data_IF_623827159129
#
_entry.id   IF_623827159129
#
_cell.length_a   1.000
_cell.length_b   1.000
_cell.length_c   1.000
_cell.angle_alpha   90.00
_cell.angle_beta   90.00
_cell.angle_gamma   90.00
#
_symmetry.space_group_name_H-M   'P 1'
#
loop_
_entity.id
_entity.type
_entity.pdbx_description
1 polymer ?
#
# COMPACT_ATOMS: atom_id res chain seq x y z
N UNK A 1 12.42 18.01 -33.79
CA UNK A 1 11.43 17.68 -33.26
C UNK A 1 11.73 16.55 -32.27
N UNK A 2 11.58 17.13 -31.24
CA UNK A 2 11.93 16.36 -29.70
C UNK A 2 10.62 15.12 -29.41
N UNK A 3 10.95 13.85 -29.16
CA UNK A 3 9.91 13.44 -28.53
C UNK A 3 9.76 13.29 -26.97
N UNK A 4 8.58 13.57 -26.76
CA UNK A 4 8.65 13.73 -24.84
C UNK A 4 7.82 12.03 -24.63
N UNK A 5 8.98 11.50 -23.61
CA UNK A 5 8.54 10.05 -23.15
C UNK A 5 8.40 10.45 -21.69
N UNK A 6 6.92 10.52 -22.03
CA UNK A 6 6.05 10.53 -20.76
C UNK A 6 6.30 9.05 -19.93
N UNK A 7 7.11 9.04 -18.69
CA UNK A 7 7.49 7.51 -18.08
C UNK A 7 6.29 8.06 -16.86
N UNK A 8 5.50 7.40 -16.69
CA UNK A 8 4.15 7.35 -15.44
C UNK A 8 5.13 6.89 -14.44
N UNK A 9 5.03 7.27 -13.18
CA UNK A 9 5.23 6.92 -11.87
C UNK A 9 4.05 6.12 -11.35
N UNK A 10 3.55 4.54 -11.52
CA UNK A 10 2.40 3.85 -10.83
C UNK A 10 3.51 3.25 -9.84
N UNK A 11 3.69 3.99 -8.78
CA UNK A 11 4.26 3.32 -7.46
C UNK A 11 3.72 4.09 -6.23
N UNK A 12 2.49 4.14 -5.73
CA UNK A 12 2.06 4.06 -4.51
C UNK A 12 0.65 3.60 -4.22
N UNK A 13 0.31 1.95 -4.42
CA UNK A 13 -0.73 1.57 -3.15
C UNK A 13 -0.05 -0.01 -2.68
N UNK A 14 0.30 0.37 -1.55
CA UNK A 14 0.78 -0.92 -0.99
C UNK A 14 0.57 -0.66 0.88
N UNK A 15 -0.39 0.16 1.12
CA UNK A 15 -0.94 -0.15 2.65
C UNK A 15 -2.34 0.25 2.46
N UNK A 16 -2.99 -0.99 2.47
CA UNK A 16 -4.80 -1.20 2.78
C UNK A 16 -4.77 -2.79 2.63
N UNK A 17 -4.37 -3.19 3.82
CA UNK A 17 -4.63 -4.64 3.66
C UNK A 17 -3.92 -5.29 4.81
N UNK A 18 -3.46 -4.84 5.83
CA UNK A 18 -3.20 -6.38 6.94
C UNK A 18 -4.65 -7.34 7.39
N UNK A 19 -5.31 -8.12 7.23
CA UNK A 19 -6.33 -8.66 7.34
C UNK A 19 -6.09 -9.03 8.82
N UNK A 20 -7.10 -8.49 9.44
CA UNK A 20 -8.18 -8.56 10.34
C UNK A 20 -8.04 -10.25 11.06
N UNK A 21 -6.93 -11.08 11.06
CA UNK A 21 -6.53 -12.15 11.74
C UNK A 21 -6.10 -12.25 13.02
N UNK A 22 -6.56 -11.29 13.48
CA UNK A 22 -6.48 -10.89 15.07
C UNK A 22 -7.49 -12.04 15.88
N UNK A 23 -7.81 -13.08 15.23
CA UNK A 23 -8.90 -13.27 15.86
C UNK A 23 -8.58 -14.64 16.97
N UNK A 24 -7.72 -14.05 18.17
CA UNK A 24 -7.58 -14.87 19.50
C UNK A 24 -6.09 -15.38 19.43
N UNK A 25 -5.12 -15.08 19.58
CA UNK A 25 -4.01 -15.68 20.52
C UNK A 25 -4.18 -14.77 21.71
N UNK A 26 -4.14 -15.34 23.18
CA UNK A 26 -4.04 -15.29 24.70
C UNK A 26 -2.82 -14.35 24.67
N UNK A 27 -2.45 -13.27 25.50
CA UNK A 27 -1.12 -13.04 25.62
C UNK A 27 -0.15 -13.97 26.69
N UNK A 28 0.29 -14.26 26.01
CA UNK A 28 1.83 -15.08 26.18
C UNK A 28 2.95 -13.85 25.75
N UNK A 29 2.99 -13.31 27.35
CA UNK A 29 4.34 -12.82 27.64
C UNK A 29 5.64 -13.42 27.13
N UNK A 30 6.59 -12.89 26.85
CA UNK A 30 7.29 -13.76 26.37
C UNK A 30 8.02 -13.86 25.07
N UNK A 31 7.99 -13.00 23.89
CA UNK A 31 8.71 -13.52 22.84
C UNK A 31 9.69 -12.53 21.89
N UNK A 32 10.87 -12.87 22.87
CA UNK A 32 12.27 -12.43 22.38
C UNK A 32 12.44 -13.29 21.27
N UNK A 33 12.20 -12.41 19.84
CA UNK A 33 12.89 -12.85 18.36
C UNK A 33 12.70 -14.24 17.68
N UNK A 34 11.60 -14.73 17.71
CA UNK A 34 11.09 -15.35 17.26
C UNK A 34 11.27 -14.91 15.36
N UNK A 35 12.53 -16.35 14.66
CA UNK A 35 12.30 -15.68 13.36
C UNK A 35 10.94 -15.42 12.28
N UNK A 36 11.12 -14.07 11.99
CA UNK A 36 9.53 -14.28 10.95
C UNK A 36 9.61 -14.93 9.72
N UNK A 37 8.80 -15.95 9.60
CA UNK A 37 9.16 -17.03 8.74
C UNK A 37 8.02 -16.78 7.37
N UNK A 38 8.00 -16.29 6.52
CA UNK A 38 7.86 -15.95 5.49
C UNK A 38 6.83 -17.08 4.15
N UNK A 39 7.75 -18.17 4.88
CA UNK A 39 7.62 -19.76 3.59
C UNK A 39 6.34 -19.57 3.99
N UNK A 40 5.28 -20.20 5.39
CA UNK A 40 3.96 -19.64 5.86
C UNK A 40 2.99 -18.63 4.77
N UNK A 41 3.10 -17.47 4.60
CA UNK A 41 2.50 -16.63 3.70
C UNK A 41 3.08 -16.65 2.12
N UNK A 42 4.08 -17.22 1.99
CA UNK A 42 4.17 -17.39 0.57
C UNK A 42 2.68 -18.28 -0.16
N UNK A 43 2.75 -19.39 0.79
CA UNK A 43 1.96 -20.98 0.52
C UNK A 43 0.85 -20.29 0.58
N UNK A 44 0.40 -19.80 1.57
CA UNK A 44 -1.29 -18.71 1.73
C UNK A 44 -1.57 -18.03 0.56
N UNK A 45 -0.45 -17.16 0.02
CA UNK A 45 -0.65 -16.14 -0.98
C UNK A 45 -0.62 -17.11 -2.55
N UNK A 46 -0.29 -18.29 -2.55
CA UNK A 46 -0.54 -19.30 -4.05
C UNK A 46 -1.71 -19.85 -3.67
N UNK A 47 -1.99 -20.31 -2.98
CA UNK A 47 -3.43 -20.99 -2.52
C UNK A 47 -4.35 -20.57 -3.50
N UNK A 48 -4.87 -21.66 -4.35
CA UNK A 48 -5.60 -20.85 -5.63
C UNK A 48 -7.57 -20.68 -4.70
N UNK A 49 -7.56 -21.48 -3.41
CA UNK A 49 -8.66 -21.22 -2.51
C UNK A 49 -8.46 -19.73 -2.03
N UNK A 50 -7.39 -19.57 -1.38
CA UNK A 50 -7.49 -18.36 -0.69
C UNK A 50 -7.24 -17.07 -2.30
N UNK A 51 -6.96 -17.36 -2.96
CA UNK A 51 -6.57 -16.45 -4.14
C UNK A 51 -8.15 -15.96 -4.63
N UNK A 52 -8.99 -16.93 -5.11
CA UNK A 52 -10.52 -17.10 -5.55
C UNK A 52 -11.46 -16.56 -4.49
N UNK A 53 -11.11 -16.80 -2.90
CA UNK A 53 -11.87 -15.81 -2.32
C UNK A 53 -11.71 -14.52 -2.09
N UNK A 54 -9.96 -13.92 -2.24
CA UNK A 54 -9.87 -12.85 -1.77
C UNK A 54 -10.19 -11.92 -3.14
N UNK A 55 -10.54 -12.52 -4.22
CA UNK A 55 -10.51 -11.95 -5.88
C UNK A 55 -12.15 -11.93 -5.68
N UNK A 56 -12.79 -12.41 -5.24
CA UNK A 56 -14.45 -12.33 -4.98
C UNK A 56 -14.63 -11.06 -4.09
N UNK A 57 -13.93 -11.04 -2.92
CA UNK A 57 -13.81 -9.97 -2.02
C UNK A 57 -13.05 -8.71 -2.79
N UNK A 58 -12.19 -8.64 -3.11
CA UNK A 58 -11.76 -7.53 -4.07
C UNK A 58 -12.72 -7.03 -5.09
N UNK A 59 -13.77 -7.70 -5.78
CA UNK A 59 -14.36 -7.46 -6.81
C UNK A 59 -15.96 -6.40 -5.66
N UNK A 60 -16.21 -7.41 -4.48
CA UNK A 60 -17.49 -6.74 -3.70
C UNK A 60 -16.76 -5.94 -2.77
N UNK A 61 -15.83 -5.27 -2.77
CA UNK A 61 -15.24 -4.09 -1.90
C UNK A 61 -15.18 -3.11 -3.29
N UNK A 62 -14.62 -3.48 -4.43
CA UNK A 62 -14.31 -2.79 -5.60
C UNK A 62 -15.59 -1.57 -5.96
N UNK A 63 -16.63 -2.96 -5.64
CA UNK A 63 -18.17 -2.16 -6.05
C UNK A 63 -18.53 -0.69 -4.90
N UNK A 64 -18.14 -1.71 -3.59
CA UNK A 64 -18.35 -0.75 -2.63
C UNK A 64 -17.71 0.49 -2.67
N UNK A 65 -15.99 0.30 -3.48
CA UNK A 65 -15.69 1.74 -3.18
C UNK A 65 -15.70 2.63 -4.41
N UNK A 66 -16.63 2.11 -5.28
CA UNK A 66 -16.93 2.97 -6.63
C UNK A 66 -17.93 3.48 -5.84
N UNK A 67 -19.02 3.28 -5.23
CA UNK A 67 -20.14 4.35 -4.97
C UNK A 67 -19.88 5.19 -3.46
N UNK A 68 -18.47 5.06 -3.10
CA UNK A 68 -17.99 6.07 -2.00
C UNK A 68 -17.76 7.43 -2.59
N UNK A 69 -18.50 8.74 -2.06
CA UNK A 69 -18.88 9.80 -2.23
C UNK A 69 -16.96 10.31 -2.21
N UNK A 70 -16.53 11.05 -3.06
CA UNK A 70 -15.21 11.53 -3.36
C UNK A 70 -15.19 13.16 -3.62
N UNK A 71 -16.02 13.86 -3.76
CA UNK A 71 -16.14 15.42 -3.86
C UNK A 71 -15.49 15.87 -2.28
N UNK A 72 -15.48 15.09 -1.02
CA UNK A 72 -15.09 16.18 0.02
C UNK A 72 -13.52 15.79 0.12
N UNK A 73 -13.60 14.43 -0.73
CA UNK A 73 -12.07 14.21 -0.51
C UNK A 73 -10.95 14.78 -1.26
N UNK A 74 -11.53 15.17 -2.53
CA UNK A 74 -11.28 16.42 -3.75
C UNK A 74 -11.00 17.79 -3.21
N UNK A 75 -12.21 17.99 -2.68
CA UNK A 75 -11.88 19.40 -2.02
C UNK A 75 -10.75 19.80 -0.90
N UNK A 76 -10.27 18.58 -0.16
CA UNK A 76 -9.91 18.41 0.51
C UNK A 76 -7.92 18.69 -0.01
N UNK A 77 -7.86 17.75 -1.23
CA UNK A 77 -7.08 17.58 -2.19
C UNK A 77 -6.44 18.89 -3.05
N UNK A 78 -7.36 19.38 -3.47
CA UNK A 78 -7.64 21.07 -3.83
C UNK A 78 -7.21 22.13 -2.93
N UNK A 79 -7.52 21.98 -1.69
CA UNK A 79 -7.11 23.54 -0.84
C UNK A 79 -5.68 23.11 -0.05
N UNK A 80 -4.91 21.62 0.01
CA UNK A 80 -4.00 21.16 -0.09
C UNK A 80 -3.17 21.63 -1.08
N UNK A 81 -3.29 21.30 -2.30
CA UNK A 81 -2.52 21.57 -3.41
C UNK A 81 -2.36 23.07 -3.87
N UNK A 82 -3.38 23.94 -3.55
CA UNK A 82 -3.73 25.38 -3.63
C UNK A 82 -2.63 26.05 -2.92
N UNK A 83 -2.52 25.87 -1.56
CA UNK A 83 -1.15 25.90 0.14
C UNK A 83 -0.30 26.12 -0.56
N UNK A 84 -0.12 24.62 -1.16
CA UNK A 84 1.56 24.18 -1.97
C UNK A 84 1.87 25.15 -3.07
N UNK A 85 0.80 25.45 -3.44
CA UNK A 85 1.23 26.30 -5.14
C UNK A 85 1.60 27.69 -4.27
N UNK A 86 0.63 28.12 -3.36
CA UNK A 86 1.24 29.63 -2.78
C UNK A 86 2.34 30.04 -1.94
N UNK A 87 2.60 29.06 -1.17
CA UNK A 87 3.86 28.37 -0.17
C UNK A 87 4.95 28.50 -1.50
N UNK A 88 5.22 28.02 -2.60
CA UNK A 88 6.08 28.06 -3.43
C UNK A 88 5.60 29.13 -4.69
N UNK A 89 4.96 29.79 -4.27
CA UNK A 89 5.22 31.18 -5.18
C UNK A 89 4.84 30.73 -7.02
N UNK A 90 4.16 29.78 -7.47
CA UNK A 90 4.17 28.90 -8.39
C UNK A 90 2.44 28.87 -8.40
N UNK A 91 1.74 28.64 -9.93
CA UNK A 91 0.24 29.15 -10.01
C UNK A 91 0.22 27.63 -9.67
N UNK A 92 -1.15 27.11 -9.15
CA UNK A 92 -2.23 25.94 -8.86
C UNK A 92 -2.59 25.08 -9.95
N UNK A 93 -2.74 23.90 -10.49
CA UNK A 93 -3.46 23.71 -11.72
C UNK A 93 -4.81 23.72 -10.96
N UNK A 94 -5.49 23.77 -12.70
CA UNK A 94 -6.82 24.12 -12.65
C UNK A 94 -7.45 23.00 -11.76
N UNK A 95 -8.68 23.63 -11.56
CA UNK A 95 -9.43 22.64 -10.53
C UNK A 95 -10.10 22.06 -11.16
N UNK A 96 -10.43 20.67 -10.67
CA UNK A 96 -11.28 19.52 -11.54
C UNK A 96 -12.83 19.86 -10.73
N UNK A 97 -13.76 20.14 -11.44
CA UNK A 97 -14.97 20.47 -11.18
C UNK A 97 -15.68 19.60 -10.61
N UNK A 98 -15.48 18.87 -9.68
CA UNK A 98 -16.32 17.47 -8.89
C UNK A 98 -17.70 18.07 -8.16
N UNK A 99 -18.46 17.23 -8.09
CA UNK A 99 -19.56 17.93 -8.42
C UNK A 99 -19.86 16.88 -6.27
N UNK A 100 -20.00 17.55 -5.33
CA UNK A 100 -19.87 17.07 -3.86
C UNK A 100 -19.93 16.27 -3.55
N UNK A 101 -21.13 15.78 -4.10
CA UNK A 101 -22.08 14.14 -3.67
C UNK A 101 -21.66 13.26 -5.05
N UNK A 102 -20.47 14.20 -5.79
CA UNK A 102 -19.76 12.71 -6.66
C UNK A 102 -19.07 11.35 -6.22
N UNK A 103 -19.41 10.43 -7.10
CA UNK A 103 -18.86 9.19 -6.60
C UNK A 103 -17.25 8.90 -7.39
N UNK A 104 -17.24 7.62 -7.05
CA UNK A 104 -15.87 7.30 -8.02
C UNK A 104 -16.56 6.47 -9.13
N UNK A 105 -17.59 5.99 -8.94
CA UNK A 105 -18.42 5.75 -10.86
C UNK A 105 -18.32 6.93 -11.37
N UNK A 106 -18.69 7.82 -11.07
CA UNK A 106 -19.20 8.80 -11.55
C UNK A 106 -17.78 9.68 -12.31
N UNK A 107 -16.76 9.73 -11.26
CA UNK A 107 -15.65 10.32 -12.23
C UNK A 107 -14.64 9.06 -13.30
N UNK A 108 -14.65 8.17 -12.76
CA UNK A 108 -14.39 7.15 -13.76
C UNK A 108 -15.31 7.18 -15.11
N UNK A 109 -17.07 7.42 -14.85
CA UNK A 109 -17.95 7.46 -16.11
C UNK A 109 -17.88 5.70 -16.53
N UNK A 110 -18.20 5.48 -17.61
CA UNK A 110 -18.68 3.98 -18.27
C UNK A 110 -17.53 2.98 -18.10
N UNK A 111 -16.68 3.91 -17.94
CA UNK A 111 -15.02 2.49 -17.83
C UNK A 111 -15.09 1.87 -16.30
N UNK A 112 -15.32 2.36 -15.33
CA UNK A 112 -15.48 2.19 -14.13
C UNK A 112 -16.05 0.50 -14.01
N UNK A 113 -17.28 0.64 -14.32
CA UNK A 113 -17.71 -1.09 -14.11
C UNK A 113 -16.76 -2.23 -14.85
N UNK A 114 -16.18 -1.62 -15.73
CA UNK A 114 -15.07 -2.49 -16.70
C UNK A 114 -13.37 -2.40 -15.84
N UNK A 115 -13.38 -1.59 -14.76
CA UNK A 115 -12.54 -1.18 -14.50
C UNK A 115 -12.32 -2.29 -12.76
N UNK A 116 -13.32 -2.33 -12.30
CA UNK A 116 -13.23 -3.65 -11.18
C UNK A 116 -13.30 -5.26 -11.74
N UNK A 117 -14.07 -5.48 -12.84
CA UNK A 117 -13.41 -6.48 -13.48
C UNK A 117 -11.82 -6.68 -13.61
N UNK A 118 -11.54 -5.63 -14.71
CA UNK A 118 -9.97 -5.80 -14.95
C UNK A 118 -8.96 -5.70 -14.00
N UNK A 119 -9.69 -4.99 -12.77
CA UNK A 119 -8.83 -5.36 -11.47
C UNK A 119 -9.04 -6.57 -10.68
N UNK A 120 -10.06 -7.37 -10.90
CA UNK A 120 -10.03 -9.00 -10.41
C UNK A 120 -9.63 -9.59 -10.87
N UNK A 121 -9.41 -9.82 -12.04
CA UNK A 121 -8.27 -10.46 -13.15
C UNK A 121 -7.04 -9.99 -13.02
N UNK A 122 -6.54 -9.25 -12.87
CA UNK A 122 -5.39 -9.08 -11.57
C UNK A 122 -5.02 -9.15 -10.88
N UNK A 123 -5.71 -9.55 -9.94
CA UNK A 123 -5.54 -9.84 -8.50
C UNK A 123 -4.66 -10.92 -8.40
N UNK A 124 -4.97 -12.29 -8.85
CA UNK A 124 -3.63 -13.00 -8.47
C UNK A 124 -2.42 -12.86 -9.23
N UNK A 125 -2.29 -12.12 -10.36
CA UNK A 125 -0.67 -11.76 -10.66
C UNK A 125 -0.50 -10.85 -9.77
N UNK A 126 -1.09 -9.77 -9.24
CA UNK A 126 -0.30 -9.04 -8.07
C UNK A 126 0.11 -9.67 -6.67
N UNK A 127 -0.93 -11.12 -6.42
CA UNK A 127 -0.44 -11.67 -4.93
C UNK A 127 0.48 -12.36 -5.66
N UNK A 128 0.71 -13.31 -7.08
CA UNK A 128 2.50 -13.85 -7.43
C UNK A 128 3.17 -12.97 -7.01
N UNK A 129 3.45 -11.42 -7.44
CA UNK A 129 4.23 -10.93 -7.58
C UNK A 129 4.41 -9.99 -6.57
N UNK A 130 3.56 -10.27 -5.15
CA UNK A 130 3.72 -10.07 -3.82
C UNK A 130 4.67 -10.96 -3.52
N UNK A 131 4.09 -12.33 -3.50
CA UNK A 131 4.97 -13.80 -2.94
C UNK A 131 6.72 -13.66 -3.72
N UNK A 132 6.75 -13.21 -4.97
CA UNK A 132 7.86 -12.88 -5.41
C UNK A 132 8.92 -12.27 -4.63
N UNK A 133 8.49 -11.22 -4.57
CA UNK A 133 9.04 -9.91 -3.30
C UNK A 133 9.14 -10.45 -2.07
N UNK A 134 7.88 -11.23 -1.76
CA UNK A 134 8.22 -11.73 -0.15
C UNK A 134 9.17 -12.79 -0.30
N UNK A 135 9.57 -13.56 -1.30
CA UNK A 135 10.62 -14.32 -1.41
C UNK A 135 12.06 -13.83 -1.46
N UNK A 136 12.21 -12.75 -2.14
CA UNK A 136 12.96 -11.32 -2.00
C UNK A 136 13.71 -11.34 -0.90
N UNK A 137 12.92 -10.58 -0.16
CA UNK A 137 13.07 -10.24 1.15
C UNK A 137 13.24 -11.33 2.28
N UNK A 138 13.15 -11.97 2.12
CA UNK A 138 13.15 -13.24 2.48
C UNK A 138 15.05 -13.91 2.54
N UNK A 139 15.54 -13.90 1.11
CA UNK A 139 16.57 -14.03 0.53
C UNK A 139 17.87 -12.65 1.06
N UNK A 140 16.90 -11.42 1.22
CA UNK A 140 17.68 -10.22 1.71
C UNK A 140 17.82 -10.27 2.82
N UNK A 141 17.01 -10.98 4.37
CA UNK A 141 17.24 -10.78 5.32
C UNK A 141 18.42 -11.14 5.98
N UNK A 142 19.49 -11.90 5.53
CA UNK A 142 21.02 -11.74 6.31
C UNK A 142 21.69 -10.41 5.84
N UNK A 143 21.61 -9.81 4.89
CA UNK A 143 22.20 -8.52 4.78
C UNK A 143 21.78 -7.42 5.46
N UNK A 144 20.00 -7.44 5.70
CA UNK A 144 19.51 -6.60 6.65
C UNK A 144 19.96 -6.66 8.18
N UNK A 145 20.39 -8.33 8.16
CA UNK A 145 20.67 -8.47 9.73
C UNK A 145 22.07 -8.23 9.98
N UNK A 146 22.64 -7.91 8.91
CA UNK A 146 23.99 -7.20 8.87
C UNK A 146 24.19 -5.52 8.92
N UNK A 147 22.97 -5.37 8.47
CA UNK A 147 22.80 -3.82 8.46
C UNK A 147 22.28 -3.50 9.73
N UNK A 148 21.63 -4.21 10.30
CA UNK A 148 20.74 -3.78 11.76
C UNK A 148 21.97 -3.74 12.90
N UNK A 149 22.79 -4.70 12.35
CA UNK A 149 24.27 -4.88 13.50
C UNK A 149 24.99 -4.14 13.69
N UNK A 150 25.04 -3.39 12.03
CA UNK A 150 26.48 -2.46 12.00
C UNK A 150 25.37 -1.03 12.26
N UNK A 151 24.49 -0.63 12.47
CA UNK A 151 23.72 0.75 12.56
C UNK A 151 23.54 0.37 14.52
N UNK A 152 22.98 -1.00 15.15
CA UNK A 152 22.98 -0.52 16.36
C UNK A 152 24.66 -0.67 17.05
N UNK A 153 25.59 -0.96 16.46
CA UNK A 153 26.82 -0.73 16.99
C UNK A 153 27.43 0.88 16.87
N UNK A 154 26.85 1.24 15.93
CA UNK A 154 26.95 2.97 15.18
C UNK A 154 26.16 3.88 16.67
N UNK A 155 24.72 2.92 16.30
CA UNK A 155 23.98 3.91 17.63
C UNK A 155 24.52 3.80 19.28
N UNK A 156 25.54 2.64 20.07
CA UNK A 156 26.02 2.23 21.14
C UNK A 156 27.14 3.10 21.23
N UNK A 157 28.08 3.18 20.14
CA UNK A 157 29.09 3.90 19.85
C UNK A 157 28.83 5.53 19.97
N UNK A 158 27.62 5.45 19.57
CA UNK A 158 27.45 7.39 19.25
C UNK A 158 26.69 7.70 21.12
N UNK A 159 25.90 7.18 21.16
CA UNK A 159 25.38 7.28 22.59
C UNK A 159 25.17 6.26 23.53
N UNK A 160 26.29 6.22 24.08
CA UNK A 160 26.43 5.21 25.66
C UNK A 160 25.53 5.78 26.59
N UNK A 161 24.86 4.82 27.20
CA UNK A 161 23.88 4.69 27.68
C UNK A 161 24.21 5.80 28.73
N UNK A 162 22.88 6.73 28.52
CA UNK A 162 22.80 8.03 29.66
C UNK A 162 22.62 6.95 30.87
N UNK A 163 22.76 7.20 32.16
CA UNK A 163 23.02 6.37 33.64
C UNK A 163 21.66 6.29 33.86
N UNK A 164 20.70 5.40 33.87
CA UNK A 164 19.30 5.51 34.45
C UNK A 164 19.94 5.46 36.07
N UNK A 165 19.54 6.63 36.41
CA UNK A 165 19.15 7.35 37.64
C UNK A 165 18.09 6.77 38.07
#
# INVERSE_FOLDING_TARGET
>A
MSAIRLALPFATLALIGTPVLAQEAAPTDDSATAPFDCSGVVTTLRDPQVQATATAAAAILGELLLDVPVGPLVAVMDDTVGRLADEAGTQAPARTEVAPDATFRDLVGPQGDRMATELATRVPQAMDAAAEVAVAVEKAKPALGKLAAKMKRALTANFPSLPRD
#
